data_IF_312724045053
#
_entry.id   IF_312724045053
#
_cell.length_a   1.000
_cell.length_b   1.000
_cell.length_c   1.000
_cell.angle_alpha   90.00
_cell.angle_beta   90.00
_cell.angle_gamma   90.00
#
_symmetry.space_group_name_H-M   'P 1'
#
loop_
_entity.id
_entity.type
_entity.pdbx_description
1 polymer ?
#
# COMPACT_ATOMS: atom_id res chain seq x y z
N UNK A 1 1.96 -14.17 100.89
CA UNK A 1 2.43 -14.94 100.05
C UNK A 1 2.07 -14.73 98.38
N UNK A 2 3.01 -13.82 97.86
CA UNK A 2 1.70 -13.34 96.89
C UNK A 2 2.43 -13.88 95.32
N UNK A 3 1.78 -14.78 94.58
CA UNK A 3 2.36 -15.00 93.39
C UNK A 3 2.41 -13.84 92.56
N UNK A 4 3.03 -13.24 91.65
CA UNK A 4 2.91 -12.77 91.00
C UNK A 4 3.18 -13.03 89.29
N UNK A 5 1.96 -13.18 88.81
CA UNK A 5 1.68 -13.83 87.09
C UNK A 5 1.97 -12.71 86.52
N UNK A 6 3.73 -13.14 85.89
CA UNK A 6 4.34 -12.92 84.40
C UNK A 6 3.50 -13.06 83.41
N UNK A 7 2.44 -12.04 82.40
CA UNK A 7 2.19 -12.01 81.33
C UNK A 7 3.13 -12.00 80.17
N UNK A 8 2.98 -13.05 79.27
CA UNK A 8 3.79 -13.18 77.70
C UNK A 8 3.04 -12.40 77.37
N UNK A 9 3.73 -11.26 76.39
CA UNK A 9 2.88 -10.21 75.25
C UNK A 9 4.08 -11.10 74.00
N UNK A 10 3.03 -11.84 73.77
CA UNK A 10 3.18 -12.30 72.12
C UNK A 10 3.17 -10.96 71.35
N UNK A 11 3.97 -10.58 70.49
CA UNK A 11 4.01 -9.81 69.43
C UNK A 11 4.05 -10.43 68.17
N UNK A 12 2.48 -10.68 67.46
CA UNK A 12 2.42 -11.11 66.14
C UNK A 12 3.30 -9.74 64.86
N UNK A 13 4.07 -9.93 64.52
CA UNK A 13 4.54 -9.53 63.04
C UNK A 13 4.55 -9.62 62.08
N UNK A 14 2.80 -9.25 61.67
CA UNK A 14 2.63 -9.18 60.14
C UNK A 14 3.21 -8.40 59.05
N UNK A 15 4.20 -9.68 58.49
CA UNK A 15 4.83 -9.41 57.28
C UNK A 15 3.72 -9.24 56.23
N UNK A 16 3.58 -8.23 56.06
CA UNK A 16 2.88 -7.39 54.68
C UNK A 16 3.61 -8.12 53.58
N UNK A 17 3.65 -8.82 52.91
CA UNK A 17 4.12 -8.74 51.65
C UNK A 17 3.26 -8.08 50.44
N UNK A 18 4.49 -6.91 50.08
CA UNK A 18 3.82 -5.97 48.92
C UNK A 18 4.14 -6.82 47.75
N UNK A 19 3.10 -7.74 47.02
CA UNK A 19 3.00 -8.43 45.53
C UNK A 19 3.49 -6.87 44.98
N UNK A 20 5.00 -6.64 44.66
CA UNK A 20 4.85 -5.27 43.35
C UNK A 20 4.13 -6.54 41.96
N UNK A 21 3.20 -6.44 41.78
CA UNK A 21 2.60 -6.79 40.23
C UNK A 21 3.05 -5.79 39.52
N UNK A 22 4.54 -6.21 38.99
CA UNK A 22 4.98 -5.52 37.69
C UNK A 22 4.22 -5.36 36.93
N UNK A 23 3.35 -4.22 35.68
CA UNK A 23 2.24 -3.49 34.88
C UNK A 23 2.40 -4.91 34.28
N UNK A 24 1.62 -5.86 33.61
CA UNK A 24 1.43 -6.46 32.55
C UNK A 24 2.31 -5.82 31.33
N UNK A 25 3.23 -5.98 30.63
CA UNK A 25 3.29 -5.56 29.66
C UNK A 25 2.88 -6.02 28.70
N UNK A 26 2.53 -4.59 28.10
CA UNK A 26 1.18 -4.44 27.45
C UNK A 26 1.61 -5.26 25.72
N UNK A 27 0.93 -6.48 25.49
CA UNK A 27 1.07 -7.17 24.46
C UNK A 27 1.11 -6.48 23.20
N UNK A 28 2.47 -5.99 22.33
CA UNK A 28 2.38 -5.36 22.04
C UNK A 28 1.37 -6.07 20.25
N UNK A 29 0.48 -5.03 19.59
CA UNK A 29 0.00 -5.41 18.89
C UNK A 29 0.73 -4.99 17.58
N UNK A 30 0.64 -6.52 16.36
CA UNK A 30 1.28 -6.50 15.46
C UNK A 30 0.82 -5.28 14.25
N UNK A 31 -0.69 -4.93 14.51
CA UNK A 31 -1.19 -3.71 13.33
C UNK A 31 -0.22 -2.55 14.09
N UNK A 32 -0.14 -2.28 15.46
CA UNK A 32 0.50 -1.26 16.03
C UNK A 32 2.32 -0.90 15.00
N UNK A 33 3.05 -1.91 15.29
CA UNK A 33 4.16 -2.60 14.68
C UNK A 33 4.00 -1.79 13.82
N UNK A 34 3.64 -2.46 13.00
CA UNK A 34 3.56 -2.07 11.32
C UNK A 34 3.04 -0.93 11.33
N UNK A 35 1.84 -0.19 11.51
CA UNK A 35 1.70 1.41 11.65
C UNK A 35 2.93 2.44 11.84
N UNK A 36 3.65 2.19 13.12
CA UNK A 36 4.71 2.74 13.73
C UNK A 36 5.86 2.25 12.46
N UNK A 37 6.22 1.43 12.09
CA UNK A 37 7.35 1.11 10.83
C UNK A 37 7.44 1.69 9.27
N UNK A 38 5.89 1.68 8.96
CA UNK A 38 5.21 2.25 7.82
C UNK A 38 5.63 3.53 8.23
N UNK A 39 5.24 4.29 9.04
CA UNK A 39 5.09 5.66 9.11
C UNK A 39 6.31 6.58 9.35
N UNK A 40 6.88 6.02 10.33
CA UNK A 40 8.60 6.18 10.33
C UNK A 40 9.46 6.26 9.25
N UNK A 41 9.37 5.07 8.21
CA UNK A 41 9.86 5.27 7.18
C UNK A 41 9.27 6.25 6.15
N UNK A 42 8.07 6.11 5.96
CA UNK A 42 7.28 7.46 4.88
C UNK A 42 7.68 8.99 5.92
N UNK A 43 7.83 9.21 7.06
CA UNK A 43 8.69 10.51 7.16
C UNK A 43 10.25 10.55 7.25
N UNK A 44 11.47 9.67 7.14
CA UNK A 44 12.35 10.12 7.43
C UNK A 44 13.10 9.26 6.80
N UNK A 45 12.70 8.11 6.13
CA UNK A 45 13.10 7.46 4.53
C UNK A 45 14.13 6.80 5.11
N UNK A 46 15.54 6.37 4.81
CA UNK A 46 16.19 5.28 5.17
C UNK A 46 17.24 6.35 6.64
N UNK A 47 16.60 6.96 7.00
CA UNK A 47 17.26 7.51 8.29
C UNK A 47 16.68 6.77 8.87
N UNK A 48 14.94 6.43 8.84
CA UNK A 48 14.49 5.04 9.04
C UNK A 48 14.88 3.57 9.76
N UNK A 49 15.74 3.73 8.69
CA UNK A 49 16.01 2.03 8.58
C UNK A 49 16.73 0.88 9.99
N UNK A 50 17.11 1.53 10.91
CA UNK A 50 17.61 0.68 12.18
C UNK A 50 16.41 1.03 12.99
N UNK A 51 15.49 1.98 12.98
CA UNK A 51 14.19 1.72 14.17
C UNK A 51 13.27 0.51 12.77
N UNK A 52 13.24 0.61 11.40
CA UNK A 52 12.50 -0.11 11.06
C UNK A 52 12.99 -1.70 10.92
N UNK A 53 14.09 -1.90 10.82
CA UNK A 53 14.50 -3.25 11.27
C UNK A 53 14.55 -3.78 12.40
N UNK A 54 14.35 -2.71 13.65
CA UNK A 54 14.14 -3.21 15.27
C UNK A 54 12.61 -3.71 15.26
N UNK A 55 11.83 -2.92 14.81
CA UNK A 55 10.28 -3.29 14.20
C UNK A 55 9.94 -4.53 13.69
N UNK A 56 10.51 -4.65 12.39
CA UNK A 56 10.68 -6.00 12.33
C UNK A 56 10.99 -7.07 13.08
N UNK A 57 12.11 -7.05 13.88
CA UNK A 57 11.92 -7.62 14.81
C UNK A 57 11.35 -8.34 16.01
N UNK A 58 10.90 -7.13 16.27
CA UNK A 58 9.48 -6.97 17.36
C UNK A 58 8.60 -7.86 16.53
N UNK A 59 7.82 -7.60 15.09
CA UNK A 59 6.96 -8.24 15.11
C UNK A 59 7.22 -10.02 14.35
N UNK A 60 8.81 -9.81 14.64
CA UNK A 60 9.01 -11.56 13.98
C UNK A 60 8.99 -12.54 15.67
N UNK A 61 8.59 -11.72 16.13
CA UNK A 61 8.73 -12.24 18.05
C UNK A 61 7.17 -12.48 17.98
N UNK A 62 6.21 -12.21 17.85
CA UNK A 62 4.82 -12.16 17.36
C UNK A 62 4.35 -12.72 16.59
N UNK A 63 4.65 -12.57 15.20
CA UNK A 63 4.30 -13.52 14.03
C UNK A 63 5.20 -13.42 13.25
N UNK A 64 5.97 -14.68 12.94
CA UNK A 64 6.96 -14.32 12.08
C UNK A 64 6.44 -14.14 10.52
N UNK A 65 5.51 -15.06 10.26
CA UNK A 65 4.73 -15.00 8.64
C UNK A 65 4.50 -13.57 8.07
N UNK A 66 4.21 -12.33 9.46
CA UNK A 66 3.82 -11.00 8.92
C UNK A 66 5.04 -10.14 8.91
N UNK A 67 6.12 -10.81 9.73
CA UNK A 67 7.58 -10.07 9.92
C UNK A 67 8.15 -10.00 8.47
N UNK A 68 8.16 -11.39 7.96
CA UNK A 68 8.67 -11.68 6.38
C UNK A 68 7.62 -11.27 5.72
N UNK A 69 6.71 -11.38 5.80
CA UNK A 69 6.04 -10.57 4.26
C UNK A 69 6.04 -9.16 4.60
N UNK A 70 6.04 -7.82 5.71
CA UNK A 70 6.25 -6.79 5.77
C UNK A 70 7.74 -6.89 5.39
N UNK A 71 8.63 -7.25 6.06
CA UNK A 71 10.08 -7.08 5.27
C UNK A 71 10.19 -7.12 3.88
N UNK A 72 9.33 -8.08 3.31
CA UNK A 72 9.18 -8.05 1.88
C UNK A 72 8.54 -7.17 1.02
N UNK A 73 7.46 -6.39 1.82
CA UNK A 73 7.11 -4.86 1.26
C UNK A 73 7.88 -3.80 1.43
N UNK A 74 8.69 -3.63 2.86
CA UNK A 74 9.06 -2.67 3.32
C UNK A 74 10.55 -2.49 2.04
N UNK A 75 11.25 -4.37 1.43
CA UNK A 75 12.13 -4.29 0.91
C UNK A 75 11.94 -3.53 -0.48
N UNK A 76 10.82 -4.10 -0.98
CA UNK A 76 9.53 -3.35 -2.13
C UNK A 76 9.89 -2.23 -2.18
N UNK A 77 9.62 -1.17 -1.28
CA UNK A 77 9.24 0.43 -1.33
C UNK A 77 11.07 0.93 -0.86
N UNK A 78 11.94 0.48 -0.65
CA UNK A 78 12.91 1.18 -0.86
C UNK A 78 13.64 0.84 -1.86
N UNK A 79 13.12 -1.20 -2.35
CA UNK A 79 13.58 -0.67 -4.13
C UNK A 79 13.05 0.18 -4.88
N UNK A 80 11.82 0.53 -5.14
CA UNK A 80 11.19 1.38 -5.54
C UNK A 80 11.49 2.46 -5.59
N UNK A 81 11.97 3.33 -4.59
CA UNK A 81 12.54 4.80 -4.22
C UNK A 81 13.99 4.64 -5.14
N UNK A 82 14.75 3.77 -4.72
CA UNK A 82 16.20 3.65 -4.91
C UNK A 82 16.40 3.44 -6.46
N UNK A 83 15.74 2.14 -7.18
CA UNK A 83 16.16 1.28 -8.48
C UNK A 83 14.85 1.59 -9.09
N UNK A 84 14.00 1.60 -9.31
CA UNK A 84 13.13 2.31 -10.29
C UNK A 84 13.30 2.92 -11.74
N UNK A 85 13.28 1.61 -12.53
CA UNK A 85 13.39 2.70 -13.70
C UNK A 85 12.26 2.64 -14.74
N UNK A 86 11.92 3.61 -14.57
CA UNK A 86 10.92 3.94 -15.40
C UNK A 86 10.99 4.39 -17.11
N UNK A 87 9.95 3.63 -17.76
CA UNK A 87 9.61 3.43 -19.28
C UNK A 87 8.99 4.46 -19.70
N UNK A 88 9.24 5.59 -20.35
CA UNK A 88 8.90 6.55 -21.18
C UNK A 88 7.88 6.00 -22.12
N UNK A 89 6.71 6.51 -22.31
CA UNK A 89 5.58 6.95 -23.56
C UNK A 89 5.37 5.17 -23.78
N UNK A 90 6.01 4.02 -23.44
CA UNK A 90 5.80 2.88 -23.87
C UNK A 90 6.09 1.78 -23.04
N UNK A 91 5.39 0.37 -22.86
CA UNK A 91 6.14 -0.48 -22.28
C UNK A 91 7.18 -1.11 -22.87
N UNK A 92 8.45 -1.41 -22.37
CA UNK A 92 9.89 -1.88 -23.02
C UNK A 92 9.27 -3.00 -23.74
N UNK A 93 10.15 -3.69 -24.42
CA UNK A 93 9.92 -5.06 -24.97
C UNK A 93 10.91 -6.06 -24.33
N UNK A 94 10.95 -7.56 -24.59
CA UNK A 94 10.87 -8.55 -23.91
C UNK A 94 9.19 -8.64 -23.00
N UNK A 95 8.73 -8.30 -23.05
CA UNK A 95 7.34 -8.73 -22.11
C UNK A 95 6.30 -9.95 -22.51
N UNK A 96 6.13 -10.96 -22.25
CA UNK A 96 5.08 -11.93 -23.14
C UNK A 96 3.69 -11.10 -23.46
N UNK A 97 3.96 -11.64 -24.75
CA UNK A 97 2.46 -11.43 -25.53
C UNK A 97 1.41 -12.12 -25.74
N UNK A 98 0.89 -12.16 -24.29
CA UNK A 98 -0.13 -13.31 -24.02
C UNK A 98 -1.14 -12.57 -23.16
N UNK A 99 -2.01 -13.50 -23.06
CA UNK A 99 -2.92 -12.99 -21.90
C UNK A 99 -2.51 -12.96 -20.69
N UNK A 100 -1.88 -13.97 -20.80
CA UNK A 100 -0.97 -13.88 -19.13
C UNK A 100 -0.24 -12.25 -18.23
N UNK A 101 -0.38 -11.38 -19.59
CA UNK A 101 0.20 -9.76 -19.33
C UNK A 101 -1.35 -9.08 -19.31
N UNK A 102 -1.17 -8.22 -18.24
CA UNK A 102 -2.21 -7.34 -17.99
C UNK A 102 -1.30 -5.86 -17.76
N UNK A 103 -1.99 -4.80 -18.66
CA UNK A 103 -1.73 -3.40 -18.60
C UNK A 103 -2.88 -2.41 -17.71
N UNK A 104 -2.09 -2.26 -16.56
CA UNK A 104 -3.00 -1.59 -15.93
C UNK A 104 -2.68 -0.29 -15.49
N UNK A 105 -4.04 0.65 -16.61
CA UNK A 105 -4.11 1.71 -16.42
C UNK A 105 -4.54 2.57 -15.20
N UNK A 106 -3.88 3.62 -14.23
CA UNK A 106 -4.27 3.72 -13.30
C UNK A 106 -4.91 5.58 -13.56
N UNK A 107 -6.02 5.44 -12.99
CA UNK A 107 -6.81 6.93 -13.21
C UNK A 107 -6.37 7.96 -12.75
N UNK A 108 -7.09 8.77 -13.24
CA UNK A 108 -6.54 10.40 -12.90
C UNK A 108 -8.20 10.78 -12.26
N UNK A 109 -8.36 11.70 -11.46
CA UNK A 109 -9.33 13.02 -11.18
C UNK A 109 -9.91 12.85 -12.59
N UNK A 110 -11.57 13.23 -12.63
CA UNK A 110 -11.99 13.61 -14.01
C UNK A 110 -12.59 14.76 -13.36
N UNK A 111 -12.82 15.41 -14.48
CA UNK A 111 -13.56 17.06 -14.35
C UNK A 111 -14.29 17.00 -13.30
N UNK A 112 -15.56 18.31 -13.04
CA UNK A 112 -16.41 18.17 -12.22
C UNK A 112 -17.10 17.48 -12.68
N UNK A 113 -17.84 17.67 -14.46
CA UNK A 113 -18.76 17.22 -15.05
C UNK A 113 -19.07 15.64 -15.73
N UNK A 114 -17.69 15.07 -15.52
CA UNK A 114 -17.48 13.90 -15.43
C UNK A 114 -16.58 13.30 -16.84
N UNK A 115 -16.19 14.57 -17.62
CA UNK A 115 -14.85 14.34 -18.49
C UNK A 115 -13.72 14.11 -17.95
N UNK A 116 -12.73 13.35 -18.84
CA UNK A 116 -11.17 13.59 -18.66
C UNK A 116 -10.64 14.81 -18.25
N UNK A 117 -9.99 14.56 -17.78
CA UNK A 117 -8.60 15.58 -17.53
C UNK A 117 -7.46 15.28 -18.91
N UNK A 118 -6.82 16.26 -19.20
CA UNK A 118 -5.79 15.91 -20.19
C UNK A 118 -4.38 14.91 -19.48
N UNK A 119 -4.39 15.26 -18.35
CA UNK A 119 -3.59 14.04 -17.70
C UNK A 119 -3.49 12.71 -18.22
N UNK A 120 -5.54 12.54 -18.08
CA UNK A 120 -5.53 11.16 -17.93
C UNK A 120 -5.85 10.79 -19.24
N UNK A 121 -5.95 10.89 -20.51
CA UNK A 121 -5.48 11.17 -21.87
C UNK A 121 -4.33 11.24 -22.13
N UNK A 122 -3.38 11.67 -21.66
CA UNK A 122 -1.91 10.99 -21.83
C UNK A 122 -1.46 10.12 -21.26
N UNK A 123 -1.81 9.32 -20.28
CA UNK A 123 -1.50 8.58 -19.80
C UNK A 123 -2.80 7.30 -20.25
N UNK A 124 -3.29 7.22 -20.81
CA UNK A 124 -4.24 6.50 -22.27
C UNK A 124 -3.85 6.57 -23.37
N UNK A 125 -3.28 7.21 -23.57
CA UNK A 125 -2.00 7.24 -25.21
C UNK A 125 -0.69 6.32 -25.07
N UNK A 126 -0.08 5.77 -23.77
CA UNK A 126 0.39 5.32 -22.90
C UNK A 126 0.15 4.41 -22.76
N UNK A 127 -0.74 3.88 -22.48
CA UNK A 127 -1.98 2.51 -22.30
C UNK A 127 -1.97 1.92 -24.17
N UNK A 128 -2.70 2.62 -24.69
CA UNK A 128 -2.59 2.25 -26.44
C UNK A 128 -1.62 2.48 -27.13
N UNK A 129 -0.85 2.47 -26.99
CA UNK A 129 0.86 2.23 -27.35
C UNK A 129 1.15 1.10 -27.23
N UNK A 130 1.25 0.91 -25.55
CA UNK A 130 1.84 -0.70 -25.40
C UNK A 130 0.32 -1.55 -25.81
N UNK A 131 -0.65 -1.06 -25.70
CA UNK A 131 -1.72 -2.61 -26.12
C UNK A 131 -1.56 -2.55 -27.33
N UNK A 132 -1.15 -1.88 -28.12
CA UNK A 132 -0.85 -1.76 -29.59
C UNK A 132 0.36 -2.91 -29.81
N UNK A 133 1.63 -2.56 -29.22
CA UNK A 133 3.03 -3.40 -29.22
C UNK A 133 2.68 -4.96 -28.36
N UNK A 134 1.65 -4.82 -27.45
CA UNK A 134 0.78 -6.52 -26.77
C UNK A 134 0.19 -6.84 -27.08
N UNK A 135 -0.27 -7.02 -28.16
CA UNK A 135 -2.16 -7.07 -28.67
C UNK A 135 -2.94 -8.37 -28.22
N UNK A 136 -2.00 -9.17 -27.57
CA UNK A 136 -2.65 -10.49 -26.50
C UNK A 136 -3.01 -10.13 -24.99
N UNK A 137 -2.31 -9.12 -24.31
CA UNK A 137 -2.32 -8.51 -23.15
C UNK A 137 -3.60 -7.79 -22.77
N UNK A 138 -4.44 -8.18 -21.26
CA UNK A 138 -5.47 -7.70 -21.03
C UNK A 138 -5.32 -5.86 -20.96
N UNK A 139 -6.17 -4.88 -20.63
CA UNK A 139 -6.04 -3.85 -20.07
C UNK A 139 -6.95 -3.62 -18.89
N UNK A 140 -6.60 -3.40 -17.71
CA UNK A 140 -7.27 -2.90 -16.38
C UNK A 140 -7.58 -1.60 -16.51
N UNK A 141 -8.52 -1.45 -16.43
CA UNK A 141 -8.97 0.43 -16.23
C UNK A 141 -9.39 0.33 -14.59
N UNK A 142 -8.28 0.86 -13.70
CA UNK A 142 -8.89 1.19 -12.52
C UNK A 142 -9.24 2.61 -11.88
N UNK A 143 -10.08 3.25 -11.47
CA UNK A 143 -10.56 4.45 -11.06
C UNK A 143 -12.35 4.42 -10.85
N UNK A 144 -12.59 4.79 -9.71
CA UNK A 144 -13.79 5.01 -8.98
C UNK A 144 -14.24 6.39 -9.88
N UNK A 145 -15.33 7.14 -8.87
CA UNK A 145 -16.35 8.30 -9.07
C UNK A 145 -15.73 9.38 -8.68
N UNK A 146 -15.47 10.42 -9.36
CA UNK A 146 -14.23 11.34 -8.78
C UNK A 146 -14.66 12.96 -9.29
N UNK A 147 -16.28 12.80 -10.11
CA UNK A 147 -16.64 13.86 -10.85
C UNK A 147 -17.69 14.71 -9.82
N UNK A 148 -17.48 15.32 -9.44
CA UNK A 148 -18.44 16.18 -8.22
C UNK A 148 -19.72 17.13 -8.49
N UNK A 149 -19.99 16.65 -10.18
CA UNK A 149 -21.30 16.95 -10.50
C UNK A 149 -21.70 15.95 -11.33
N UNK A 150 -21.06 14.88 -11.45
CA UNK A 150 -21.62 13.86 -12.33
C UNK A 150 -21.01 12.39 -11.46
N UNK A 151 -21.86 11.83 -10.55
CA UNK A 151 -21.14 10.86 -9.49
C UNK A 151 -21.16 9.59 -10.19
N UNK A 152 -22.20 9.55 -11.44
CA UNK A 152 -22.28 8.36 -12.40
C UNK A 152 -21.19 8.03 -12.84
N UNK A 153 -20.38 8.96 -13.20
CA UNK A 153 -18.84 8.99 -14.10
C UNK A 153 -17.54 8.45 -13.54
N UNK A 154 -17.40 7.24 -13.90
CA UNK A 154 -16.08 6.54 -13.21
C UNK A 154 -14.79 6.45 -14.11
N UNK A 155 -13.69 7.08 -13.64
CA UNK A 155 -11.99 7.18 -14.28
C UNK A 155 -12.21 5.88 -15.08
N UNK A 156 -12.48 4.73 -14.57
CA UNK A 156 -12.12 3.70 -15.27
C UNK A 156 -13.30 3.34 -16.61
N UNK A 157 -14.39 3.66 -16.19
CA UNK A 157 -15.44 4.05 -17.06
C UNK A 157 -15.19 4.92 -18.39
N UNK A 158 -14.59 6.05 -18.30
CA UNK A 158 -14.27 7.09 -19.56
C UNK A 158 -13.25 7.00 -20.30
N UNK A 159 -11.97 5.80 -19.16
CA UNK A 159 -10.94 5.08 -19.70
C UNK A 159 -11.32 4.14 -21.06
N UNK A 160 -11.90 3.56 -20.54
CA UNK A 160 -12.76 2.12 -21.45
C UNK A 160 -13.29 2.68 -22.42
N UNK A 161 -14.38 4.02 -22.17
CA UNK A 161 -14.58 4.11 -23.70
C UNK A 161 -13.65 4.89 -24.71
N UNK A 162 -12.75 5.74 -24.22
CA UNK A 162 -11.85 6.00 -25.02
C UNK A 162 -11.20 5.47 -25.69
N UNK A 163 -10.46 3.99 -25.04
CA UNK A 163 -9.90 2.95 -25.46
C UNK A 163 -10.47 2.38 -26.43
N UNK A 164 -11.67 2.17 -26.86
CA UNK A 164 -12.63 1.64 -27.36
C UNK A 164 -12.62 2.56 -28.44
N UNK A 165 -13.00 3.67 -28.12
CA UNK A 165 -13.00 4.85 -29.38
C UNK A 165 -11.67 4.55 -30.26
N UNK A 166 -10.51 4.28 -29.43
CA UNK A 166 -9.45 4.35 -30.35
C UNK A 166 -9.60 2.82 -30.90
N UNK A 167 -10.26 1.62 -30.86
CA UNK A 167 -10.19 0.72 -31.54
C UNK A 167 -10.24 -0.57 -31.07
N UNK A 168 -9.53 -0.44 -29.37
CA UNK A 168 -9.38 -1.63 -28.49
C UNK A 168 -10.34 -2.90 -28.64
N UNK A 169 -10.35 -3.98 -28.61
CA UNK A 169 -11.38 -4.86 -28.68
C UNK A 169 -12.38 -4.69 -26.94
N UNK A 170 -13.19 -4.49 -26.69
CA UNK A 170 -13.72 -4.43 -25.56
C UNK A 170 -13.69 -5.88 -24.62
N UNK A 171 -13.41 -6.93 -25.32
CA UNK A 171 -13.21 -8.17 -24.45
C UNK A 171 -11.29 -8.46 -23.63
N UNK A 172 -10.76 -6.91 -24.09
CA UNK A 172 -9.34 -6.92 -23.51
C UNK A 172 -9.54 -6.13 -22.48
N UNK A 173 -10.46 -5.24 -22.22
CA UNK A 173 -11.04 -4.36 -21.73
C UNK A 173 -11.19 -4.96 -19.56
N UNK A 174 -10.84 -4.74 -18.83
CA UNK A 174 -11.43 -5.02 -17.44
C UNK A 174 -11.38 -3.73 -16.82
N UNK A 175 -12.69 -3.64 -16.10
CA UNK A 175 -12.89 -2.30 -15.60
C UNK A 175 -12.90 -2.64 -13.39
N UNK A 176 -12.24 -2.15 -13.21
CA UNK A 176 -12.52 -1.64 -11.59
C UNK A 176 -12.72 -0.08 -11.40
N UNK A 177 -13.84 -0.26 -11.19
CA UNK A 177 -14.77 1.45 -11.08
C UNK A 177 -15.08 1.79 -9.94
N UNK A 178 -14.69 1.27 -8.61
CA UNK A 178 -15.37 1.62 -7.18
C UNK A 178 -14.06 2.22 -6.48
N UNK A 179 -12.90 2.17 -6.92
CA UNK A 179 -12.00 2.80 -5.84
C UNK A 179 -11.80 4.44 -5.47
N UNK A 180 -11.69 4.29 -4.83
CA UNK A 180 -11.64 6.33 -4.34
C UNK A 180 -9.51 6.56 -3.89
N UNK A 181 -8.85 5.81 -3.94
CA UNK A 181 -7.58 5.68 -3.76
C UNK A 181 -6.74 4.80 -4.22
N UNK A 182 -5.31 5.10 -4.51
CA UNK A 182 -4.72 3.96 -5.17
C UNK A 182 -4.48 2.57 -4.58
N UNK A 183 -4.65 2.98 -3.13
CA UNK A 183 -4.45 1.91 -2.23
C UNK A 183 -5.76 0.93 -2.48
N UNK A 184 -7.08 1.05 -2.66
CA UNK A 184 -8.30 0.93 -3.19
C UNK A 184 -8.16 0.38 -4.55
N UNK A 185 -7.69 0.89 -5.56
CA UNK A 185 -7.28 0.12 -7.22
C UNK A 185 -6.63 -0.79 -7.07
N UNK A 186 -5.48 -0.87 -5.67
CA UNK A 186 -4.49 -2.11 -6.17
C UNK A 186 -5.67 -3.26 -5.11
N UNK A 187 -6.74 -3.06 -4.36
CA UNK A 187 -7.49 -4.10 -3.50
C UNK A 187 -8.38 -4.60 -4.58
N UNK A 188 -9.06 -3.90 -5.30
CA UNK A 188 -10.21 -4.12 -6.00
C UNK A 188 -9.86 -4.98 -7.45
N UNK A 189 -9.00 -4.16 -8.16
CA UNK A 189 -8.08 -4.79 -9.02
C UNK A 189 -7.80 -6.42 -8.58
N UNK A 190 -7.35 -6.72 -7.68
CA UNK A 190 -6.64 -8.02 -7.67
C UNK A 190 -8.34 -8.91 -7.07
N UNK A 191 -8.76 -8.37 -6.60
CA UNK A 191 -10.03 -9.10 -6.15
C UNK A 191 -10.96 -9.71 -7.63
N UNK A 192 -10.97 -8.98 -8.64
CA UNK A 192 -11.65 -8.82 -9.83
C UNK A 192 -11.06 -9.58 -10.92
N UNK A 193 -9.30 -9.68 -11.34
CA UNK A 193 -8.41 -10.80 -11.50
C UNK A 193 -8.23 -11.79 -10.94
N UNK A 194 -8.01 -12.19 -9.93
CA UNK A 194 -8.09 -13.19 -8.75
C UNK A 194 -9.36 -14.54 -9.35
N UNK A 195 -10.75 -13.32 -9.18
CA UNK A 195 -12.18 -14.14 -9.30
C UNK A 195 -12.52 -14.54 -10.81
N UNK A 196 -11.91 -13.48 -11.98
CA UNK A 196 -12.45 -13.75 -13.01
C UNK A 196 -11.13 -13.97 -13.92
N UNK A 197 -10.00 -13.96 -13.87
CA UNK A 197 -8.86 -13.56 -14.47
C UNK A 197 -7.48 -14.37 -14.35
N UNK A 198 -7.57 -15.55 -14.16
CA UNK A 198 -6.75 -16.50 -13.03
C UNK A 198 -5.60 -17.05 -14.46
N UNK A 199 -5.84 -16.57 -15.58
CA UNK A 199 -4.64 -16.79 -16.28
C UNK A 199 -4.03 -15.73 -16.48
N UNK A 200 -4.09 -14.04 -15.80
CA UNK A 200 -3.33 -13.19 -15.74
C UNK A 200 -2.03 -13.30 -14.57
N UNK A 201 -1.44 -13.33 -14.60
CA UNK A 201 -0.20 -13.54 -13.62
C UNK A 201 1.02 -12.43 -13.88
N UNK A 202 0.92 -11.37 -14.76
CA UNK A 202 1.97 -10.52 -14.72
C UNK A 202 1.61 -8.95 -15.28
N UNK A 203 1.59 -8.13 -14.25
CA UNK A 203 0.90 -6.76 -14.37
C UNK A 203 1.94 -5.81 -14.65
N UNK A 204 1.53 -4.80 -15.58
CA UNK A 204 2.68 -3.44 -16.22
C UNK A 204 1.91 -2.39 -15.80
N UNK A 205 2.70 -1.57 -15.12
CA UNK A 205 1.66 -0.17 -14.60
C UNK A 205 1.93 1.16 -15.13
N UNK A 206 0.96 1.53 -15.68
CA UNK A 206 0.97 2.69 -17.13
C UNK A 206 0.10 4.08 -15.67
N UNK A 207 0.92 5.05 -15.78
CA UNK A 207 0.59 6.14 -15.07
C UNK A 207 1.18 7.16 -15.34
N UNK A 208 1.45 8.44 -14.84
CA UNK A 208 2.04 9.57 -15.28
C UNK A 208 3.55 9.38 -13.98
N UNK A 209 4.95 9.54 -14.49
CA UNK A 209 6.08 9.01 -13.87
C UNK A 209 5.82 10.05 -12.75
N UNK A 210 5.68 11.07 -12.13
CA UNK A 210 5.46 10.48 -10.73
C UNK A 210 4.84 9.85 -9.77
N UNK A 211 3.98 9.01 -10.43
CA UNK A 211 2.97 8.20 -9.52
C UNK A 211 3.54 6.37 -9.90
N UNK A 212 3.93 6.19 -10.97
CA UNK A 212 4.38 4.72 -11.40
C UNK A 212 5.16 4.24 -10.06
N UNK A 213 6.49 5.00 -9.29
CA UNK A 213 6.36 4.46 -7.96
C UNK A 213 5.69 4.06 -7.01
N UNK A 214 4.29 5.02 -6.94
CA UNK A 214 3.02 4.52 -5.72
C UNK A 214 2.34 3.35 -6.68
N UNK A 215 2.39 3.30 -7.60
CA UNK A 215 1.50 2.25 -8.45
C UNK A 215 2.14 0.84 -7.99
N UNK A 216 3.52 1.23 -8.88
CA UNK A 216 4.23 0.07 -8.71
C UNK A 216 4.31 -0.93 -6.95
N UNK A 217 4.82 0.36 -6.15
CA UNK A 217 4.47 -0.65 -4.81
C UNK A 217 3.59 -0.72 -4.31
N UNK A 218 2.07 -0.22 -4.69
CA UNK A 218 1.33 -0.62 -3.68
C UNK A 218 0.52 -2.04 -4.74
N UNK A 219 0.11 -2.08 -5.68
CA UNK A 219 0.30 -2.93 -6.36
C UNK A 219 1.32 -4.19 -6.05
N UNK A 220 2.19 -4.23 -6.06
CA UNK A 220 3.46 -4.99 -5.35
C UNK A 220 3.47 -5.69 -4.00
N UNK A 221 3.12 -4.42 -2.74
CA UNK A 221 2.51 -4.47 -1.84
C UNK A 221 1.22 -5.64 -1.20
N UNK A 222 0.13 -5.07 -2.35
CA UNK A 222 -0.83 -6.31 -2.53
C UNK A 222 -0.78 -7.50 -2.69
N UNK A 223 0.19 -8.13 -3.66
CA UNK A 223 0.41 -9.23 -4.40
C UNK A 223 1.02 -9.58 -3.63
N UNK A 224 2.10 -9.28 -2.26
CA UNK A 224 2.60 -9.67 -1.32
C UNK A 224 1.55 -10.24 0.03
N UNK A 225 0.68 -9.17 0.24
CA UNK A 225 -0.49 -9.30 1.24
C UNK A 225 -1.36 -10.75 1.07
N UNK A 226 -1.90 -10.74 -0.07
CA UNK A 226 -2.23 -11.38 -0.82
C UNK A 226 -1.41 -12.93 -0.75
N UNK A 227 -0.26 -13.32 -0.93
CA UNK A 227 0.83 -14.53 -0.99
C UNK A 227 0.82 -15.12 0.11
N UNK A 228 0.18 -14.33 1.08
CA UNK A 228 0.37 -15.07 2.93
C UNK A 228 -0.78 -15.84 2.82
N UNK A 229 -2.04 -15.28 1.88
CA UNK A 229 -3.56 -16.26 2.19
C UNK A 229 -3.76 -17.07 1.39
N UNK A 230 -2.48 -16.85 -0.06
CA UNK A 230 -2.52 -18.24 -1.06
C UNK A 230 -1.25 -19.11 -1.16
N UNK A 231 -0.54 -19.00 -0.16
CA UNK A 231 0.49 -19.60 -0.08
C UNK A 231 1.47 -19.32 -1.17
N UNK A 232 1.39 -18.41 -2.11
CA UNK A 232 2.20 -18.12 -2.96
C UNK A 232 1.35 -16.36 -3.75
N UNK A 233 2.58 -16.09 -3.97
CA UNK A 233 2.59 -14.31 -5.33
C UNK A 233 1.64 -15.00 -6.58
N UNK A 234 0.34 -14.92 -6.64
CA UNK A 234 -0.11 -15.23 -7.82
C UNK A 234 -0.38 -14.29 -9.27
N UNK A 235 0.07 -12.81 -8.98
CA UNK A 235 0.75 -12.15 -10.05
C UNK A 235 1.38 -10.91 -9.52
N UNK A 236 2.73 -10.85 -10.34
CA UNK A 236 3.99 -10.09 -10.55
C UNK A 236 3.81 -8.97 -11.11
N UNK A 237 4.45 -7.72 -10.76
CA UNK A 237 4.90 -6.27 -11.39
C UNK A 237 5.86 -6.68 -11.80
N UNK A 238 5.81 -6.97 -13.49
CA UNK A 238 6.96 -7.25 -14.41
C UNK A 238 7.44 -5.69 -15.09
N UNK A 239 6.35 -4.66 -15.16
CA UNK A 239 7.29 -3.71 -15.96
C UNK A 239 5.93 -2.10 -15.39
N UNK A 240 6.66 -1.23 -16.00
CA UNK A 240 6.20 0.18 -15.89
C UNK A 240 5.93 0.69 -17.61
N UNK A 241 5.09 1.59 -17.71
CA UNK A 241 5.31 2.93 -18.47
C UNK A 241 4.44 3.71 -17.86
N UNK A 242 5.05 5.57 -18.49
CA UNK A 242 4.85 6.75 -17.82
C UNK A 242 4.27 7.61 -18.93
N UNK A 243 3.33 8.48 -18.52
CA UNK A 243 3.46 9.84 -19.80
C UNK A 243 4.14 10.72 -18.76
N UNK A 244 5.33 11.25 -19.14
CA UNK A 244 5.92 12.04 -18.61
C UNK A 244 5.05 13.79 -18.19
N UNK A 245 4.56 14.06 -17.19
CA UNK A 245 3.88 14.94 -16.68
C UNK A 245 4.91 15.93 -16.39
N UNK A 246 4.06 17.28 -16.67
CA UNK A 246 5.29 18.45 -16.64
C UNK A 246 5.39 19.15 -14.96
N UNK A 247 4.18 18.34 -14.56
CA UNK A 247 5.02 18.71 -12.98
C UNK A 247 3.64 17.48 -12.20
N UNK A 248 4.39 17.28 -10.88
CA UNK A 248 3.48 16.23 -10.11
C UNK A 248 4.45 15.81 -9.35
N UNK A 249 4.14 15.67 -7.92
CA UNK A 249 4.70 15.02 -6.75
C UNK A 249 3.99 14.03 -6.09
N UNK A 250 4.50 12.27 -5.80
CA UNK A 250 4.11 12.23 -4.10
C UNK A 250 5.13 11.78 -3.37
N UNK A 251 4.63 12.35 -2.02
CA UNK A 251 5.38 12.16 -1.19
C UNK A 251 5.75 11.09 -0.60
N UNK A 252 6.46 10.41 0.27
CA UNK A 252 6.84 8.69 1.00
C UNK A 252 5.71 8.69 1.87
N UNK A 253 5.14 9.75 3.06
CA UNK A 253 4.21 10.20 3.23
C UNK A 253 2.83 9.36 3.06
N UNK A 254 2.53 10.20 1.69
CA UNK A 254 1.37 9.30 1.01
C UNK A 254 1.84 8.02 0.52
N UNK A 255 2.66 7.28 0.09
CA UNK A 255 2.59 6.47 0.05
C UNK A 255 2.33 5.15 1.57
N UNK A 256 3.10 6.18 2.75
CA UNK A 256 3.37 5.06 3.88
C UNK A 256 1.35 5.05 4.53
N UNK A 257 0.65 6.18 3.85
CA UNK A 257 -0.89 6.23 4.19
C UNK A 257 -1.67 5.21 3.19
N UNK A 258 -1.08 5.10 2.35
CA UNK A 258 -1.48 4.20 1.23
C UNK A 258 -1.31 2.35 1.85
N UNK A 259 -0.05 2.44 2.37
CA UNK A 259 0.41 1.05 2.62
C UNK A 259 -0.19 0.66 4.20
N UNK A 260 -0.91 1.44 5.19
CA UNK A 260 -1.64 1.24 6.12
C UNK A 260 -2.95 1.05 5.26
N UNK A 261 -3.70 1.96 4.23
CA UNK A 261 -4.90 1.36 4.27
C UNK A 261 -4.88 0.33 3.28
N UNK A 262 -3.76 -0.57 2.60
CA UNK A 262 -3.52 -1.90 2.86
C UNK A 262 -3.46 -2.68 3.84
N UNK A 263 -2.62 -2.75 4.84
CA UNK A 263 -3.01 -3.45 5.94
C UNK A 263 -4.03 -3.42 6.77
N UNK A 264 -5.58 -2.50 6.21
CA UNK A 264 -6.64 -2.70 6.78
C UNK A 264 -6.99 -1.88 7.89
N UNK A 265 -5.99 -0.53 7.96
CA UNK A 265 -6.24 0.74 8.86
C UNK A 265 -6.53 2.03 8.03
N UNK A 266 -7.54 2.32 7.70
CA UNK A 266 -8.32 3.06 6.72
C UNK A 266 -8.17 4.52 7.64
N UNK A 267 -8.90 3.99 8.68
CA UNK A 267 -8.63 5.79 9.75
C UNK A 267 -7.52 6.23 9.80
N UNK A 268 -6.30 5.65 10.02
CA UNK A 268 -4.73 5.90 10.25
C UNK A 268 -5.08 6.61 9.02
N UNK A 269 -4.92 5.99 7.68
CA UNK A 269 -4.86 5.98 6.31
C UNK A 269 -5.26 7.62 6.02
N UNK A 270 -6.51 7.77 6.50
CA UNK A 270 -7.17 9.12 5.90
C UNK A 270 -6.62 10.08 6.66
N UNK A 271 -6.06 10.24 8.10
CA UNK A 271 -5.22 11.02 8.70
C UNK A 271 -4.37 11.20 8.27
N UNK A 272 -3.45 10.35 7.38
CA UNK A 272 -2.02 10.88 7.09
C UNK A 272 -2.90 12.02 5.72
N UNK A 273 -3.79 11.00 4.79
CA UNK A 273 -4.10 11.78 3.38
C UNK A 273 -4.47 13.19 3.76
N UNK A 274 -5.35 13.41 4.93
CA UNK A 274 -5.58 14.79 5.07
C UNK A 274 -4.61 15.35 6.18
N UNK A 275 -3.79 14.79 6.04
CA UNK A 275 -2.51 15.51 6.99
C UNK A 275 -2.82 15.72 8.25
N UNK A 276 -3.65 15.23 9.14
CA UNK A 276 -4.42 15.23 10.75
C UNK A 276 -3.46 14.59 11.61
N UNK A 277 -2.71 13.11 10.56
CA UNK A 277 -1.82 12.39 11.76
C UNK A 277 -0.51 13.70 12.31
N UNK A 278 -0.64 13.13 13.32
CA UNK A 278 0.52 13.76 14.53
C UNK A 278 1.91 12.48 14.78
N UNK A 279 2.45 12.87 13.87
CA UNK A 279 3.90 12.07 13.80
C UNK A 279 4.95 12.05 14.94
N UNK A 280 4.74 13.05 16.04
CA UNK A 280 5.26 13.25 16.90
C UNK A 280 4.35 12.30 18.28
N UNK A 281 3.77 12.19 18.24
CA UNK A 281 3.14 10.61 18.75
C UNK A 281 4.32 9.74 18.34
N UNK A 282 4.77 9.26 17.48
CA UNK A 282 5.87 8.01 17.36
C UNK A 282 6.83 8.35 18.24
N UNK A 283 7.85 7.12 19.17
CA UNK A 283 8.93 7.76 19.32
C UNK A 283 9.55 7.86 18.67
N UNK A 284 10.85 9.25 19.52
CA UNK A 284 11.87 9.86 18.45
C UNK A 284 12.62 8.58 17.72
N UNK A 285 12.69 9.11 16.24
CA UNK A 285 13.93 8.43 15.48
C UNK A 285 15.36 8.58 16.64
N UNK A 286 16.43 7.94 17.06
CA UNK A 286 17.79 8.32 17.82
C UNK A 286 18.75 8.85 16.26
N UNK A 287 19.04 9.80 16.60
CA UNK A 287 19.79 10.84 15.47
C UNK A 287 19.07 11.52 14.34
N UNK A 288 17.83 11.29 14.43
CA UNK A 288 16.81 12.16 13.68
C UNK A 288 16.60 13.34 13.76
N UNK A 289 16.61 14.26 12.82
CA UNK A 289 16.30 16.69 12.82
C UNK A 289 16.42 16.84 14.23
N UNK A 290 17.84 17.49 14.06
CA UNK A 290 17.81 18.41 14.94
C UNK A 290 17.69 19.64 14.31
#
# INVERSE_FOLDING_TARGET
MVMKKMAWLVIFMAVLSLSIHAPAEEKRDPQKIIKEMVVDYGAYGEKATARVEALLDDLESLDSGKSAQWRSIMNLWRNVESELIVNEDILPDGLPDTNELCIVALGFQLKPDGSMNDELIERLKVVLRSAEKYPNAFILCTGGSTASENPSATEAGKMAEWLKEQGISPDRIILEDRSLTTAQNAIYSFDILESKYPQILQLAIVSSDYHIATGTLLFGAEAKLRAQENGSETMKIVSNAAWKAPSGSLSAMFQAGALIELSGDAETAFDIYYGTYDIHELPPIKGGLS
#
